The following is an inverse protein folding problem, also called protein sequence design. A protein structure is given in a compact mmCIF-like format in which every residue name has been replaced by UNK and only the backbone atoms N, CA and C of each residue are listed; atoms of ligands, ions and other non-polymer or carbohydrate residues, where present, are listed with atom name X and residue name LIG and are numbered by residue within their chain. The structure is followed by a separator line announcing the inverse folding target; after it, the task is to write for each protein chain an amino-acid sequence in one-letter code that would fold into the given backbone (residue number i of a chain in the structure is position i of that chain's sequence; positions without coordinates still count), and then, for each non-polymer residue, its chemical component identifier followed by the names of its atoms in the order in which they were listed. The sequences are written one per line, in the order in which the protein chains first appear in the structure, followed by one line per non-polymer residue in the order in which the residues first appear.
data_IF_071405006945
#
_entry.id   IF_071405006945
#
_cell.length_a   1.000
_cell.length_b   1.000
_cell.length_c   1.000
_cell.angle_alpha   90.00
_cell.angle_beta   90.00
_cell.angle_gamma   90.00
#
_symmetry.space_group_name_H-M   'P 1'
#
loop_
_entity.id
_entity.type
_entity.pdbx_description
1 polymer ?
#
# COMPACT_ATOMS: atom_id res chain seq x y z
N UNK A 1 0.31 16.91 4.48
CA UNK A 1 0.59 17.99 3.52
C UNK A 1 -0.57 17.63 2.47
N UNK A 2 -1.10 18.87 1.40
CA UNK A 2 -1.46 17.95 0.74
C UNK A 2 -3.20 17.23 1.10
N UNK A 3 -3.37 17.30 2.39
CA UNK A 3 -4.86 16.34 2.21
C UNK A 3 -5.88 16.53 1.98
N UNK A 4 -6.34 17.92 1.16
CA UNK A 4 -7.56 18.17 1.22
C UNK A 4 -8.02 18.61 -0.80
N UNK A 5 -6.66 18.66 -1.54
CA UNK A 5 -6.68 19.12 -2.34
C UNK A 5 -5.25 19.05 -3.08
N UNK A 6 -4.92 19.35 -4.31
CA UNK A 6 -3.83 20.00 -4.89
C UNK A 6 -3.22 21.07 -5.12
N UNK A 7 -3.89 21.84 -4.42
CA UNK A 7 -3.25 23.44 -4.39
C UNK A 7 -2.10 23.66 -3.81
N UNK A 8 -1.26 22.78 -3.63
CA UNK A 8 0.16 23.48 -3.06
C UNK A 8 1.07 22.35 -4.45
N UNK A 9 0.55 21.55 -5.08
CA UNK A 9 1.79 20.91 -5.89
C UNK A 9 2.39 21.70 -6.86
N UNK A 10 2.28 23.12 -7.10
CA UNK A 10 3.30 23.46 -7.80
C UNK A 10 4.29 24.19 -7.10
N UNK A 11 3.99 24.41 -6.05
CA UNK A 11 4.93 25.04 -4.97
C UNK A 11 5.85 23.27 -4.57
N UNK A 12 5.36 22.40 -4.35
CA UNK A 12 6.59 21.15 -3.90
C UNK A 12 6.85 20.77 -4.84
N UNK A 13 6.54 21.17 -6.59
CA UNK A 13 7.38 21.09 -7.27
C UNK A 13 8.66 22.09 -7.37
N UNK A 14 8.41 23.42 -7.67
CA UNK A 14 9.18 24.02 -7.43
C UNK A 14 10.12 24.00 -6.72
N UNK A 15 10.30 23.48 -5.42
CA UNK A 15 11.08 23.25 -4.28
C UNK A 15 11.68 22.06 -4.14
N UNK A 16 11.07 20.99 -5.18
CA UNK A 16 11.60 19.57 -5.60
C UNK A 16 11.21 18.53 -3.89
N UNK A 17 10.09 18.93 -3.61
CA UNK A 17 10.13 18.27 -1.93
C UNK A 17 9.59 17.19 -1.94
N UNK A 18 9.06 16.60 -3.27
CA UNK A 18 8.20 15.00 -3.37
C UNK A 18 9.47 14.31 -2.98
N UNK A 19 10.85 14.61 -3.87
CA UNK A 19 11.85 14.14 -4.35
C UNK A 19 12.21 13.61 -2.67
N UNK A 20 12.52 14.86 -2.13
CA UNK A 20 13.04 15.08 -0.50
C UNK A 20 12.44 13.67 0.01
N UNK A 21 11.24 13.71 0.44
CA UNK A 21 10.41 12.97 0.40
C UNK A 21 10.15 11.37 0.32
N UNK A 22 11.01 11.39 -0.93
CA UNK A 22 10.94 9.85 -1.24
C UNK A 22 12.17 9.64 -0.58
N UNK A 23 13.41 10.38 -0.28
CA UNK A 23 14.37 10.07 0.34
C UNK A 23 14.19 9.54 1.71
N UNK A 24 13.36 10.60 2.69
CA UNK A 24 13.06 10.26 3.67
C UNK A 24 12.27 8.76 4.10
N UNK A 25 11.92 8.25 2.79
CA UNK A 25 11.35 6.37 3.00
C UNK A 25 12.67 6.00 3.57
N UNK A 26 13.90 6.70 3.24
CA UNK A 26 14.85 5.48 4.02
C UNK A 26 15.82 6.35 4.97
N UNK A 27 15.29 6.78 5.49
CA UNK A 27 16.23 7.67 6.61
C UNK A 27 16.13 6.73 7.53
N UNK A 28 17.15 6.99 8.45
CA UNK A 28 18.00 6.15 9.59
C UNK A 28 16.80 6.23 10.90
N UNK A 29 15.72 6.97 11.39
CA UNK A 29 15.11 7.66 12.24
C UNK A 29 12.97 7.29 11.62
N UNK A 30 12.59 6.19 12.65
CA UNK A 30 11.54 5.55 11.93
C UNK A 30 10.18 6.74 12.10
N UNK A 31 10.45 7.86 13.09
CA UNK A 31 9.27 8.71 12.92
C UNK A 31 9.49 9.64 11.53
N UNK A 32 10.35 10.02 11.12
CA UNK A 32 10.90 10.63 9.34
C UNK A 32 10.38 9.52 8.66
N UNK A 33 10.08 8.17 8.55
CA UNK A 33 10.12 7.24 7.70
C UNK A 33 8.38 7.18 7.28
N UNK A 34 7.82 7.35 8.88
CA UNK A 34 6.52 7.82 9.16
C UNK A 34 6.18 8.55 8.57
N UNK A 35 6.33 9.81 8.80
CA UNK A 35 6.39 11.25 8.51
C UNK A 35 6.22 11.23 6.59
N UNK A 36 7.17 10.58 6.60
CA UNK A 36 6.88 10.48 5.09
C UNK A 36 6.33 9.87 4.03
N UNK A 37 6.05 8.56 4.62
CA UNK A 37 5.28 7.68 4.09
C UNK A 37 3.38 8.39 3.76
N UNK A 38 3.94 9.13 5.15
CA UNK A 38 2.15 9.81 5.48
C UNK A 38 2.04 11.19 4.26
N UNK A 39 3.08 11.53 4.30
CA UNK A 39 3.32 12.88 3.32
C UNK A 39 2.53 12.19 1.51
N UNK A 40 3.61 11.07 1.29
CA UNK A 40 3.53 10.50 -0.03
C UNK A 40 2.17 10.07 -0.41
N UNK A 41 1.42 9.44 0.57
CA UNK A 41 0.06 9.36 0.57
C UNK A 41 -0.98 10.07 0.31
N UNK A 42 -0.57 11.22 0.79
CA UNK A 42 -1.57 12.81 0.24
C UNK A 42 -1.13 12.91 -0.99
N UNK A 43 0.08 13.09 -1.47
CA UNK A 43 0.60 13.66 -2.35
C UNK A 43 -0.02 12.84 -3.69
N UNK A 44 0.41 11.45 -3.52
CA UNK A 44 -0.26 10.49 -4.62
C UNK A 44 -2.18 10.72 -4.59
N UNK A 45 -2.43 11.30 -3.25
CA UNK A 45 -4.09 11.26 -3.66
C UNK A 45 -4.93 11.72 -4.68
N UNK A 46 -4.70 13.20 -5.17
CA UNK A 46 -5.35 14.03 -5.93
C UNK A 46 -5.35 13.33 -6.86
N UNK A 47 -4.30 13.28 -8.17
CA UNK A 47 -3.95 13.31 -9.40
C UNK A 47 -2.43 12.66 -10.04
N UNK A 48 -2.05 12.77 -10.92
CA UNK A 48 -1.09 12.19 -11.14
C UNK A 48 0.12 13.39 -11.81
N UNK A 49 0.53 14.19 -11.05
CA UNK A 49 0.83 15.15 -11.55
C UNK A 49 2.32 14.94 -10.43
N UNK A 50 2.60 14.43 -10.04
CA UNK A 50 4.17 13.77 -9.31
C UNK A 50 4.51 12.31 -9.34
N UNK A 51 3.53 12.02 -10.87
CA UNK A 51 3.98 10.41 -10.67
C UNK A 51 5.48 10.05 -10.92
N UNK A 52 6.11 10.66 -11.92
CA UNK A 52 7.95 10.20 -12.40
C UNK A 52 8.50 10.44 -11.26
N UNK A 53 7.97 11.40 -10.22
CA UNK A 53 8.89 11.71 -8.80
C UNK A 53 8.72 10.51 -8.04
N UNK A 54 7.33 10.03 -7.48
CA UNK A 54 6.97 9.11 -7.13
C UNK A 54 7.54 7.82 -7.43
N UNK A 55 7.66 7.02 -8.65
CA UNK A 55 8.17 5.88 -9.25
C UNK A 55 9.14 5.50 -8.19
N UNK A 56 10.54 6.61 -7.14
CA UNK A 56 11.13 5.79 -7.20
C UNK A 56 11.07 5.58 -5.23
N UNK A 57 10.10 5.63 -5.01
CA UNK A 57 8.97 5.36 -3.38
C UNK A 57 8.85 4.11 -3.61
N UNK A 58 8.21 3.15 -4.74
CA UNK A 58 7.70 1.95 -4.96
C UNK A 58 8.41 0.77 -3.99
N UNK A 59 9.80 0.75 -4.59
CA UNK A 59 10.66 0.03 -3.31
C UNK A 59 10.88 0.33 -2.33
N UNK A 60 11.11 0.97 -1.82
CA UNK A 60 11.38 1.66 -0.52
C UNK A 60 9.94 1.39 0.67
N UNK A 61 9.02 1.58 -0.08
CA UNK A 61 7.47 1.15 0.79
C UNK A 61 7.76 0.12 0.70
N UNK A 62 7.80 -0.76 -0.40
CA UNK A 62 8.00 -2.33 -0.16
C UNK A 62 8.80 -2.66 0.58
N UNK A 63 10.28 -2.15 1.05
CA UNK A 63 11.01 -2.83 2.31
C UNK A 63 10.28 -2.47 3.57
N UNK A 64 9.50 -0.82 3.68
CA UNK A 64 9.16 -0.75 5.08
C UNK A 64 7.72 -1.72 5.42
N UNK A 65 7.21 -2.16 4.58
CA UNK A 65 6.59 -3.41 4.95
C UNK A 65 6.83 -4.61 5.76
N UNK A 66 7.98 -4.27 4.79
CA UNK A 66 8.80 -6.24 4.81
C UNK A 66 9.68 -6.27 6.07
N UNK A 67 10.04 -5.17 6.73
CA UNK A 67 11.17 -5.10 8.17
C UNK A 67 10.36 -5.25 9.30
N UNK A 68 10.94 -6.15 9.82
CA UNK A 68 10.60 -6.32 11.20
C UNK A 68 10.66 -5.29 12.22
N UNK A 69 11.64 -4.52 12.02
CA UNK A 69 11.57 -3.43 13.07
C UNK A 69 10.85 -2.06 12.97
N UNK A 70 9.91 -1.79 11.59
CA UNK A 70 9.27 -1.02 11.17
C UNK A 70 8.30 -1.14 12.34
N UNK A 71 7.89 -0.06 12.50
CA UNK A 71 6.28 0.62 13.08
C UNK A 71 5.27 0.04 12.35
N UNK A 72 4.30 -0.55 13.11
CA UNK A 72 2.70 -0.85 12.38
C UNK A 72 2.43 0.29 11.78
N UNK A 73 2.26 1.93 12.54
CA UNK A 73 1.88 2.94 11.89
C UNK A 73 2.61 3.52 10.86
N UNK A 74 4.27 2.85 11.05
CA UNK A 74 4.52 2.95 9.05
C UNK A 74 4.11 2.54 8.23
N UNK A 75 3.78 0.97 8.28
CA UNK A 75 3.63 0.25 7.66
C UNK A 75 2.07 0.45 6.94
N UNK A 76 1.42 0.64 8.19
CA UNK A 76 -0.29 1.45 7.60
C UNK A 76 0.20 2.16 6.62
N UNK A 77 0.75 3.33 7.27
CA UNK A 77 0.94 4.69 6.23
C UNK A 77 1.63 4.31 4.19
N UNK A 78 2.84 3.08 4.28
CA UNK A 78 3.25 2.78 3.56
C UNK A 78 2.46 1.70 2.73
N UNK A 79 1.65 1.57 3.43
CA UNK A 79 0.16 0.19 2.51
C UNK A 79 -0.47 1.37 1.98
N UNK A 80 -1.53 2.33 2.86
CA UNK A 80 -2.17 3.33 2.18
C UNK A 80 -1.30 3.85 0.49
N UNK A 81 -0.19 4.11 0.87
CA UNK A 81 0.55 5.16 -0.10
C UNK A 81 0.58 4.39 -1.46
N UNK A 82 0.94 3.14 -1.05
CA UNK A 82 1.29 2.06 -2.50
C UNK A 82 -0.24 2.24 -3.09
N UNK A 83 -1.27 2.08 -1.90
CA UNK A 83 -2.64 1.91 -2.75
C UNK A 83 -3.31 3.92 -3.88
N UNK A 84 -2.42 4.27 -3.34
CA UNK A 84 -3.00 5.96 -3.49
C UNK A 84 -2.23 5.94 -5.11
N UNK A 85 -0.65 5.54 -5.15
CA UNK A 85 0.18 5.97 -6.36
C UNK A 85 -0.41 4.61 -7.40
N UNK A 86 -1.98 3.95 -7.16
CA UNK A 86 -2.31 3.44 -8.44
C UNK A 86 -3.68 3.91 -8.50
N UNK A 87 -4.36 4.49 -7.56
CA UNK A 87 -5.79 5.35 -7.60
C UNK A 87 -6.23 5.43 -8.73
N UNK A 88 -5.40 6.70 -9.52
CA UNK A 88 -6.06 7.53 -10.69
C UNK A 88 -5.37 6.89 -11.92
N UNK A 89 -4.73 5.96 -12.46
CA UNK A 89 -3.73 5.47 -13.52
C UNK A 89 -3.19 4.31 -13.16
N UNK A 90 -3.12 3.37 -14.34
CA UNK A 90 -2.28 1.87 -13.99
C UNK A 90 -0.95 2.08 -14.77
N UNK A 91 -0.14 3.45 -14.64
CA UNK A 91 0.91 3.69 -15.16
C UNK A 91 2.26 2.78 -14.51
N UNK A 92 1.91 2.87 -13.07
CA UNK A 92 2.72 1.87 -12.04
C UNK A 92 2.46 0.66 -11.47
N UNK A 93 1.19 0.20 -12.67
CA UNK A 93 0.86 -1.33 -11.98
C UNK A 93 2.21 -2.63 -12.72
N UNK A 94 3.09 -1.98 -13.64
CA UNK A 94 4.28 -2.55 -14.29
C UNK A 94 5.52 -2.63 -12.62
N UNK A 95 5.86 -1.26 -12.49
CA UNK A 95 6.31 -0.83 -11.47
C UNK A 95 6.43 -1.86 -10.18
N UNK A 96 5.17 -1.75 -9.85
CA UNK A 96 4.51 -2.22 -8.22
C UNK A 96 4.65 -3.79 -8.91
N UNK A 97 4.31 -4.34 -9.58
CA UNK A 97 4.76 -6.10 -9.44
C UNK A 97 6.37 -6.32 -9.42
N UNK A 98 6.89 -5.90 -10.58
CA UNK A 98 8.24 -5.93 -11.02
C UNK A 98 9.03 -5.26 -9.50
N UNK A 99 8.90 -4.41 -8.52
CA UNK A 99 9.65 -4.15 -7.58
C UNK A 99 8.84 -4.57 -6.19
N UNK A 100 8.48 -5.85 -6.47
CA UNK A 100 7.83 -6.14 -5.18
C UNK A 100 7.06 -5.85 -4.26
N UNK A 101 6.16 -4.75 -4.48
CA UNK A 101 5.37 -4.15 -3.73
C UNK A 101 3.63 -4.85 -3.48
N UNK A 102 3.44 -5.30 -4.34
CA UNK A 102 2.27 -6.57 -4.55
C UNK A 102 2.78 -7.68 -3.65
N UNK A 103 3.66 -8.29 -3.56
CA UNK A 103 4.05 -9.34 -2.34
C UNK A 103 4.39 -8.83 -1.06
N UNK A 104 5.16 -7.82 -1.32
CA UNK A 104 5.20 -7.20 -0.14
C UNK A 104 3.54 -6.67 1.17
N UNK A 105 2.70 -6.51 0.19
CA UNK A 105 1.42 -6.46 0.93
C UNK A 105 1.05 -7.74 1.10
N UNK A 106 1.18 -9.00 0.43
CA UNK A 106 0.25 -9.92 0.88
C UNK A 106 1.22 -10.91 1.92
N UNK A 107 2.32 -10.60 2.00
CA UNK A 107 3.45 -10.95 3.20
C UNK A 107 3.09 -10.22 4.19
N UNK A 108 2.77 -8.76 4.36
CA UNK A 108 2.32 -7.90 5.61
C UNK A 108 1.00 -8.84 5.76
N UNK A 109 -0.34 -9.20 5.05
CA UNK A 109 -1.19 -9.64 5.37
C UNK A 109 -0.91 -11.36 6.22
N UNK A 110 -0.03 -11.92 5.44
CA UNK A 110 0.22 -13.35 6.02
C UNK A 110 0.94 -13.34 7.56
N UNK A 111 1.84 -12.68 7.65
CA UNK A 111 2.95 -12.49 9.05
C UNK A 111 1.42 -11.96 10.04
N UNK A 112 0.57 -11.50 9.72
CA UNK A 112 -0.22 -11.08 10.98
C UNK A 112 -1.61 -11.75 10.92
N UNK A 113 -1.73 -12.70 10.11
CA UNK A 113 -3.05 -13.89 9.93
C UNK A 113 -2.41 -14.92 11.12
N UNK A 114 -0.99 -15.18 10.97
CA UNK A 114 -0.82 -16.33 12.52
C UNK A 114 -1.05 -16.10 13.59
N UNK A 115 -1.05 -14.76 14.04
CA UNK A 115 -0.78 -13.93 15.09
C UNK A 115 -1.78 -13.38 15.82
N UNK A 116 -2.61 -14.30 16.46
CA UNK A 116 -3.46 -13.51 17.94
C UNK A 116 -5.14 -13.45 17.74
N UNK A 117 -5.98 -13.73 18.12
CA UNK A 117 -7.69 -13.54 17.37
C UNK A 117 -8.47 -12.53 18.50
N UNK A 118 -7.64 -11.66 19.55
CA UNK A 118 -7.94 -11.01 20.23
C UNK A 118 -7.52 -9.13 20.94
N UNK A 119 -6.70 -8.83 19.44
CA UNK A 119 -6.66 -7.34 19.35
C UNK A 119 -7.70 -5.95 18.83
N UNK A 120 -8.34 -5.71 19.71
CA UNK A 120 -8.91 -4.73 18.85
C UNK A 120 -7.99 -3.50 18.56
N UNK A 121 -7.67 -3.78 17.11
CA UNK A 121 -7.48 -2.32 16.25
C UNK A 121 -8.27 -2.08 15.02
N UNK A 122 -8.76 -0.83 14.78
CA UNK A 122 -9.53 -0.13 14.15
C UNK A 122 -8.69 0.08 12.89
N UNK A 123 -7.05 0.44 12.81
CA UNK A 123 -6.38 0.17 12.10
C UNK A 123 -5.42 -0.65 11.96
N UNK A 124 -5.28 -1.77 11.87
CA UNK A 124 -4.03 -2.32 12.09
C UNK A 124 -3.61 -2.56 10.70
N UNK A 125 -2.16 -3.16 10.66
CA UNK A 125 -1.25 -3.20 9.48
C UNK A 125 -1.92 -4.06 8.39
N UNK A 126 -2.31 -5.09 8.96
CA UNK A 126 -2.73 -6.70 7.74
C UNK A 126 -4.19 -5.91 7.01
N UNK A 127 -5.11 -5.18 8.15
CA UNK A 127 -6.40 -4.46 7.62
C UNK A 127 -6.13 -3.97 6.22
N UNK A 128 -5.39 -2.61 6.61
CA UNK A 128 -4.70 -1.78 5.99
C UNK A 128 -4.29 -2.29 4.09
N UNK A 129 -3.56 -3.78 4.75
CA UNK A 129 -2.93 -4.19 3.92
C UNK A 129 -3.73 -4.77 2.34
N UNK A 130 -4.95 -5.78 3.21
CA UNK A 130 -5.60 -6.04 2.48
C UNK A 130 -6.76 -5.34 2.13
N UNK A 131 -7.16 -3.90 2.42
CA UNK A 131 -7.60 -3.03 1.84
C UNK A 131 -6.69 -2.49 1.07
N UNK A 132 -6.08 -2.30 1.07
CA UNK A 132 -4.77 -1.84 -0.42
C UNK A 132 -5.17 -2.79 -1.60
N UNK A 133 -4.62 -4.14 -1.03
CA UNK A 133 -5.09 -4.97 -2.53
C UNK A 133 -6.65 -5.32 -2.96
N UNK A 134 -7.47 -4.88 -2.40
CA UNK A 134 -8.95 -4.93 -2.51
C UNK A 134 -8.96 -3.44 -3.53
N UNK A 135 -8.84 -2.51 -3.23
CA UNK A 135 -8.28 -0.89 -4.15
C UNK A 135 -7.99 -1.42 -5.19
N UNK A 136 -6.61 -2.28 -5.64
CA UNK A 136 -5.85 -2.44 -6.49
C UNK A 136 -6.36 -3.52 -7.35
N UNK A 137 -6.85 -4.29 -6.73
CA UNK A 137 -7.19 -5.36 -7.63
C UNK A 137 -8.28 -5.16 -8.72
N UNK A 138 -8.76 -3.62 -8.84
CA UNK A 138 -9.30 -2.91 -10.05
C UNK A 138 -8.37 -3.10 -11.28
N UNK A 139 -7.26 -3.15 -11.00
CA UNK A 139 -6.25 -3.19 -12.82
C UNK A 139 -5.96 -4.64 -12.57
N UNK A 140 -6.04 -5.36 -13.96
CA UNK A 140 -5.95 -6.67 -14.35
C UNK A 140 -4.69 -7.00 -13.73
N UNK A 141 -3.50 -6.02 -14.00
CA UNK A 141 -2.12 -6.85 -13.53
C UNK A 141 -2.27 -7.33 -12.35
N UNK A 142 -2.65 -6.66 -11.20
CA UNK A 142 -2.76 -6.76 -9.97
C UNK A 142 -3.68 -8.32 -9.74
N UNK A 143 -5.00 -8.43 -10.27
CA UNK A 143 -5.54 -9.43 -10.06
C UNK A 143 -5.31 -10.58 -10.89
N UNK A 144 -4.09 -10.71 -11.78
CA UNK A 144 -3.50 -11.56 -12.09
C UNK A 144 -2.19 -12.16 -11.43
N UNK A 145 -1.48 -11.16 -10.50
CA UNK A 145 -0.77 -11.29 -10.24
C UNK A 145 -1.16 -11.90 -8.61
N UNK A 146 -1.93 -11.71 -7.82
CA UNK A 146 -2.64 -11.83 -6.46
C UNK A 146 -3.03 -13.22 -7.06
N UNK A 147 -3.89 -13.59 -8.01
CA UNK A 147 -3.95 -15.46 -8.37
C UNK A 147 -3.32 -16.37 -8.52
N UNK A 148 -1.45 -15.61 -8.86
CA UNK A 148 -0.90 -16.65 -9.30
C UNK A 148 0.23 -16.48 -8.42
N UNK A 149 -0.07 -15.87 -7.11
CA UNK A 149 0.67 -15.61 -5.86
C UNK A 149 0.61 -16.89 -4.59
N UNK A 150 1.77 -17.43 -4.28
CA UNK A 150 1.72 -18.31 -2.99
C UNK A 150 0.47 -18.27 -2.03
N UNK A 151 0.39 -16.80 -1.61
CA UNK A 151 -0.46 -16.06 -0.45
C UNK A 151 -1.96 -16.21 -1.16
N UNK A 152 -2.46 -17.13 -2.26
CA UNK A 152 -3.91 -16.75 -2.44
C UNK A 152 -4.69 -17.43 -1.98
N UNK A 153 -4.19 -18.41 -1.40
CA UNK A 153 -5.20 -19.66 -0.97
C UNK A 153 -5.19 -18.89 0.82
N UNK A 154 -4.43 -18.57 1.45
CA UNK A 154 -4.45 -17.35 2.45
C UNK A 154 -5.92 -16.33 2.12
N UNK A 155 -5.76 -15.81 1.01
CA UNK A 155 -6.66 -14.76 0.87
C UNK A 155 -8.83 -15.43 1.15
N UNK A 156 -8.47 -17.06 0.13
CA UNK A 156 -9.54 -17.27 0.31
C UNK A 156 -10.12 -17.71 1.98
N UNK A 157 -9.45 -18.47 2.95
CA UNK A 157 -9.14 -18.37 3.85
C UNK A 157 -9.76 -16.81 4.87
N UNK A 158 -9.14 -16.14 4.72
CA UNK A 158 -9.85 -14.67 5.19
C UNK A 158 -11.42 -14.53 4.81
N UNK A 159 -11.83 -15.18 3.75
CA UNK A 159 -13.24 -14.54 3.45
C UNK A 159 -14.36 -15.19 4.48
N UNK A 160 -13.45 -16.50 5.55
CA UNK A 160 -14.29 -16.73 6.63
C UNK A 160 -13.69 -16.39 7.69
N UNK A 161 -13.24 -15.10 7.88
CA UNK A 161 -13.03 -14.36 9.04
C UNK A 161 -14.00 -13.78 9.88
N UNK A 162 -13.61 -13.99 11.02
CA UNK A 162 -14.80 -13.50 11.96
C UNK A 162 -14.57 -11.55 11.89
N UNK A 163 -14.47 -11.16 11.82
CA UNK A 163 -13.42 -9.67 10.94
C UNK A 163 -14.70 -9.28 10.14
N UNK A 164 -15.73 -8.76 10.18
CA UNK A 164 -16.09 -8.59 9.04
C UNK A 164 -15.77 -7.73 7.62
N UNK A 165 -14.76 -6.68 8.30
CA UNK A 165 -13.87 -5.75 7.41
C UNK A 165 -12.78 -6.78 6.41
N UNK A 166 -12.12 -7.50 7.01
CA UNK A 166 -11.50 -8.72 6.50
C UNK A 166 -12.00 -9.44 5.58
N UNK A 167 -13.22 -10.31 6.09
CA UNK A 167 -13.87 -11.09 5.06
C UNK A 167 -14.80 -10.29 4.10
N UNK A 168 -14.98 -9.12 3.90
CA UNK A 168 -15.70 -7.99 2.86
C UNK A 168 -14.13 -8.06 1.91
N UNK A 169 -13.18 -7.59 1.95
CA UNK A 169 -12.04 -7.06 1.63
C UNK A 169 -11.62 -8.69 0.61
N UNK A 170 -11.10 -9.69 1.42
CA UNK A 170 -10.95 -10.73 1.14
C UNK A 170 -11.50 -11.10 -0.47
N UNK A 171 -12.99 -11.36 0.12
CA UNK A 171 -14.04 -11.28 -0.78
C UNK A 171 -13.98 -11.21 -1.88
N UNK A 172 -13.99 -9.60 -1.78
CA UNK A 172 -13.78 -8.41 -3.02
C UNK A 172 -12.86 -8.77 -3.95
N UNK A 173 -11.51 -9.27 -3.19
CA UNK A 173 -10.40 -9.98 -3.90
C UNK A 173 -10.01 -10.82 -4.65
N UNK A 174 -10.79 -11.90 -4.25
CA UNK A 174 -11.68 -13.55 -5.20
C UNK A 174 -12.32 -13.51 -6.12
N UNK A 175 -13.36 -12.41 -5.61
CA UNK A 175 -14.35 -11.51 -6.65
C UNK A 175 -13.55 -11.29 -7.79
N UNK A 176 -12.88 -10.65 -7.82
CA UNK A 176 -12.17 -9.38 -8.60
C UNK A 176 -11.00 -10.59 -9.76
N UNK A 177 -10.59 -11.32 -8.96
CA UNK A 177 -9.52 -12.57 -9.68
C UNK A 177 -10.24 -13.23 -10.21
N UNK A 178 -11.32 -13.43 -9.96
CA UNK A 178 -12.28 -14.71 -10.83
C UNK A 178 -12.13 -13.77 -12.23
N UNK A 179 -12.70 -12.35 -12.21
CA UNK A 179 -13.00 -11.69 -13.47
C UNK A 179 -12.01 -11.50 -13.77
N UNK A 180 -11.77 -11.97 -15.46
CA UNK A 180 -10.87 -11.83 -16.53
C UNK A 180 -10.21 -10.38 -16.84
#
# INVERSE_FOLDING_TARGET
MCRHNCFFYGLLAKHNIVSLLVDCCSDGDNHTRNSACFAIGNVAYHNDFFYEELRRCIPKLANLLLSEEELDRTKINASGALSNLVRHSNKFCHDMVSKGAMLALLKLVEDHSVVAPNSSWCESPPKVALLALDKMCVHTSFRQFVRASDQYSLIETLCESEDEMIAKHASNIIKRTSQS
#
